data_IF_722524413415
#
_entry.id   IF_722524413415
#
_cell.length_a   1.000
_cell.length_b   1.000
_cell.length_c   1.000
_cell.angle_alpha   90.00
_cell.angle_beta   90.00
_cell.angle_gamma   90.00
#
_symmetry.space_group_name_H-M   'P 1'
#
loop_
_entity.id
_entity.type
_entity.pdbx_description
1 polymer ?
#
# COMPACT_ATOMS: atom_id res chain seq x y z
N UNK A 1 -14.88 -23.62 -3.20
CA UNK A 1 -13.58 -23.38 -3.91
C UNK A 1 -12.74 -22.16 -2.89
N UNK A 2 -11.74 -22.14 -2.85
CA UNK A 2 -10.51 -21.71 -1.61
C UNK A 2 -10.83 -19.95 -2.23
N UNK A 3 -10.67 -19.25 -1.04
CA UNK A 3 -10.68 -18.01 -1.00
C UNK A 3 -9.62 -17.22 -1.41
N UNK A 4 -9.75 -16.47 -2.99
CA UNK A 4 -8.58 -15.81 -3.25
C UNK A 4 -7.40 -14.98 -2.58
N UNK A 5 -8.60 -14.10 -1.99
CA UNK A 5 -8.07 -13.39 -0.75
C UNK A 5 -8.50 -13.60 0.68
N UNK A 6 -7.58 -13.50 1.51
CA UNK A 6 -7.49 -14.22 3.05
C UNK A 6 -7.41 -13.07 3.87
N UNK A 7 -8.35 -12.88 5.04
CA UNK A 7 -8.09 -11.85 5.18
C UNK A 7 -8.58 -12.08 7.18
N UNK A 8 -7.56 -11.43 8.08
CA UNK A 8 -7.10 -11.82 9.71
C UNK A 8 -7.07 -11.08 9.99
N UNK A 9 -7.29 -10.46 11.47
CA UNK A 9 -6.71 -9.42 12.47
C UNK A 9 -6.62 -10.02 13.58
N UNK A 10 -5.11 -9.76 13.89
CA UNK A 10 -4.81 -9.53 15.32
C UNK A 10 -4.80 -8.73 15.86
N UNK A 11 -5.53 -8.95 17.32
CA UNK A 11 -5.61 -7.89 18.29
C UNK A 11 -4.93 -7.74 19.22
N UNK A 12 -4.33 -6.77 19.63
CA UNK A 12 -3.58 -6.81 21.01
C UNK A 12 -4.09 -6.68 22.31
N UNK A 13 -3.90 -6.71 23.48
CA UNK A 13 -4.41 -6.52 24.80
C UNK A 13 -4.77 -4.67 24.76
N UNK A 14 -4.92 -4.25 24.10
CA UNK A 14 -5.16 -2.97 24.22
C UNK A 14 -6.56 -2.95 22.84
N UNK A 15 -6.59 -3.45 21.99
CA UNK A 15 -7.37 -3.80 21.09
C UNK A 15 -6.84 -3.34 20.06
N UNK A 16 -5.98 -2.87 19.38
CA UNK A 16 -4.90 -2.28 18.06
C UNK A 16 -5.20 -3.71 17.56
N UNK A 17 -6.00 -3.18 15.94
CA UNK A 17 -5.98 -4.20 15.12
C UNK A 17 -4.77 -3.92 13.94
N UNK A 18 -4.07 -5.12 13.79
CA UNK A 18 -3.25 -5.14 12.72
C UNK A 18 -4.35 -6.24 11.98
N UNK A 19 -4.47 -6.16 10.39
CA UNK A 19 -5.58 -6.65 9.43
C UNK A 19 -4.56 -7.06 8.54
N UNK A 20 -4.21 -8.00 8.21
CA UNK A 20 -3.57 -9.01 6.82
C UNK A 20 -4.11 -8.72 6.21
N UNK A 21 -4.01 -8.47 4.71
CA UNK A 21 -4.91 -9.43 3.74
C UNK A 21 -3.73 -10.09 2.14
N UNK A 22 -4.22 -10.76 2.60
CA UNK A 22 -3.28 -11.88 1.58
C UNK A 22 -4.02 -12.27 0.14
N UNK A 23 -3.16 -12.03 -0.77
CA UNK A 23 -3.77 -12.88 -2.37
C UNK A 23 -3.27 -13.82 -2.35
N UNK A 24 -4.23 -15.62 -2.35
CA UNK A 24 -3.75 -16.65 -2.06
C UNK A 24 -4.22 -17.27 -3.42
N UNK A 25 -3.29 -17.05 -4.53
CA UNK A 25 -3.34 -18.24 -5.74
C UNK A 25 -2.05 -17.85 -6.25
N UNK A 26 -1.24 -18.81 -5.56
CA UNK A 26 -0.43 -19.26 -5.56
C UNK A 26 0.37 -19.79 -6.97
N UNK A 27 -0.63 -20.84 -7.07
CA UNK A 27 -0.17 -21.87 -8.30
C UNK A 27 -0.32 -21.13 -9.63
N UNK A 28 -1.37 -20.04 -9.74
CA UNK A 28 -1.14 -18.77 -10.42
C UNK A 28 -0.45 -17.67 -10.14
N UNK A 29 0.49 -17.81 -9.72
CA UNK A 29 1.70 -16.46 -9.05
C UNK A 29 0.81 -15.44 -8.37
N UNK A 30 -0.89 -15.57 -7.95
CA UNK A 30 -0.84 -14.25 -7.52
C UNK A 30 -1.59 -13.84 -8.16
N UNK A 31 -2.08 -14.17 -10.18
CA UNK A 31 -2.30 -13.11 -11.16
C UNK A 31 -4.06 -12.90 -10.74
N UNK A 32 -3.70 -11.53 -11.29
CA UNK A 32 -5.27 -10.56 -10.92
C UNK A 32 -6.30 -11.14 -12.07
N UNK A 33 -7.40 -11.72 -11.54
CA UNK A 33 -8.76 -11.59 -12.24
C UNK A 33 -9.70 -10.78 -11.57
N UNK A 34 -11.16 -10.43 -12.49
CA UNK A 34 -12.23 -9.94 -11.69
C UNK A 34 -12.21 -9.77 -10.74
N UNK A 35 -12.66 -11.17 -9.97
CA UNK A 35 -12.53 -11.60 -8.62
C UNK A 35 -11.52 -11.71 -7.69
N UNK A 36 -10.43 -11.40 -7.96
CA UNK A 36 -9.20 -10.83 -6.92
C UNK A 36 -9.38 -9.59 -6.48
N UNK A 37 -9.54 -9.08 -7.54
CA UNK A 37 -10.00 -7.12 -7.73
C UNK A 37 -11.10 -6.70 -7.33
N UNK A 38 -12.19 -7.59 -6.81
CA UNK A 38 -13.04 -7.13 -6.39
C UNK A 38 -13.02 -7.71 -5.02
N UNK A 39 -12.57 -9.00 -4.69
CA UNK A 39 -12.61 -9.49 -3.17
C UNK A 39 -11.40 -8.43 -2.43
N UNK A 40 -10.12 -7.67 -2.88
CA UNK A 40 -9.14 -6.98 -2.67
C UNK A 40 -10.24 -5.45 -2.37
N UNK A 41 -10.91 -5.20 -3.60
CA UNK A 41 -11.85 -4.20 -3.17
C UNK A 41 -12.39 -3.74 -1.51
N UNK A 42 -13.36 -5.17 -1.67
CA UNK A 42 -14.42 -4.91 -0.55
C UNK A 42 -13.73 -5.25 0.62
N UNK A 43 -12.59 -5.93 0.85
CA UNK A 43 -11.73 -6.46 2.14
C UNK A 43 -11.16 -4.89 2.13
N UNK A 44 -10.45 -3.77 1.18
CA UNK A 44 -10.05 -2.54 1.79
C UNK A 44 -11.16 -1.79 2.61
N UNK A 45 -12.27 -1.58 1.49
CA UNK A 45 -13.49 -0.75 1.90
C UNK A 45 -13.69 -1.35 3.68
N UNK A 46 -14.23 -2.30 4.14
CA UNK A 46 -14.32 -2.70 4.85
C UNK A 46 -13.49 -2.74 6.19
N UNK A 47 -11.94 -2.58 5.64
CA UNK A 47 -10.89 -2.18 6.68
C UNK A 47 -11.02 -0.52 6.78
N UNK A 48 -11.34 -0.14 5.36
CA UNK A 48 -11.29 1.68 5.97
C UNK A 48 -12.48 2.14 6.94
N UNK A 49 -13.37 1.35 6.72
CA UNK A 49 -14.95 1.70 7.70
C UNK A 49 -14.62 1.14 9.11
N UNK A 50 -13.77 -0.03 9.73
CA UNK A 50 -12.88 -0.16 10.93
C UNK A 50 -11.99 0.72 11.79
N UNK A 51 -12.46 1.35 12.22
CA UNK A 51 -11.68 2.15 13.27
C UNK A 51 -10.71 1.81 14.45
N UNK A 52 -11.42 0.10 14.61
CA UNK A 52 -10.49 -0.87 15.23
C UNK A 52 -8.90 -0.56 15.12
N UNK A 53 -9.14 -0.84 13.05
CA UNK A 53 -7.83 -1.53 12.73
C UNK A 53 -6.78 0.02 12.57
N UNK A 54 -5.51 -0.21 12.90
CA UNK A 54 -4.64 0.55 13.29
C UNK A 54 -3.96 0.73 11.79
N UNK A 55 -3.01 -0.64 11.70
CA UNK A 55 -2.43 -0.84 10.08
C UNK A 55 -2.77 -2.42 9.53
N UNK A 56 -2.76 -1.88 7.90
CA UNK A 56 -3.17 -3.03 7.30
C UNK A 56 -1.97 -3.47 6.75
N UNK A 57 -1.80 -4.95 6.34
CA UNK A 57 -0.62 -5.89 5.71
C UNK A 57 -0.84 -6.01 4.24
N UNK A 58 -0.90 -5.78 3.42
CA UNK A 58 -0.78 -6.32 1.83
C UNK A 58 0.20 -7.58 1.67
N UNK A 59 -0.23 -8.82 1.94
CA UNK A 59 0.71 -9.92 1.73
C UNK A 59 0.38 -10.48 0.29
N UNK A 60 1.05 -11.90 0.30
CA UNK A 60 0.33 -12.86 -0.66
C UNK A 60 1.08 -14.03 -0.49
N UNK A 61 0.13 -15.40 -0.85
CA UNK A 61 1.10 -16.66 -0.20
C UNK A 61 2.48 -16.90 -1.33
N UNK A 62 3.09 -18.53 -1.59
CA UNK A 62 3.63 -18.54 -2.62
C UNK A 62 4.77 -17.56 -3.08
N UNK A 63 5.32 -17.90 -3.82
CA UNK A 63 7.18 -17.37 -4.71
C UNK A 63 6.76 -16.11 -5.57
N UNK A 64 5.84 -15.74 -5.44
CA UNK A 64 5.41 -14.47 -6.04
C UNK A 64 4.29 -13.49 -5.29
N UNK A 65 4.40 -12.30 -5.43
CA UNK A 65 3.61 -11.20 -5.02
C UNK A 65 2.54 -11.00 -6.23
N UNK A 66 2.58 -11.18 -7.08
CA UNK A 66 2.24 -11.22 -8.31
C UNK A 66 2.57 -11.25 -9.42
N UNK A 67 2.04 -12.06 -10.30
CA UNK A 67 2.25 -12.29 -11.77
C UNK A 67 2.07 -10.93 -12.55
N UNK A 68 1.31 -10.50 -12.36
CA UNK A 68 0.32 -9.30 -12.74
C UNK A 68 -1.10 -9.79 -13.36
N UNK A 69 -1.46 -9.80 -14.42
CA UNK A 69 -2.80 -9.97 -15.11
C UNK A 69 -2.73 -11.77 -14.97
N UNK A 70 -4.23 -12.34 -15.14
CA UNK A 70 -3.91 -13.99 -15.35
C UNK A 70 -4.33 -14.14 -16.99
N UNK A 71 -4.18 -14.82 -18.12
CA UNK A 71 -3.75 -15.28 -19.20
C UNK A 71 -5.50 -15.64 -19.21
N UNK A 72 -6.49 -16.25 -18.62
CA UNK A 72 -7.87 -16.30 -19.03
C UNK A 72 -8.36 -14.94 -18.83
N UNK A 73 -8.29 -13.95 -18.01
CA UNK A 73 -8.57 -12.65 -17.76
C UNK A 73 -8.12 -12.01 -19.08
N UNK A 74 -6.77 -11.98 -19.42
CA UNK A 74 -6.38 -11.32 -20.76
C UNK A 74 -6.82 -11.73 -22.12
N UNK A 75 -7.75 -12.64 -22.19
CA UNK A 75 -8.05 -13.71 -23.36
C UNK A 75 -9.19 -12.79 -23.11
N UNK A 76 -10.03 -12.95 -22.29
CA UNK A 76 -11.75 -12.35 -21.58
C UNK A 76 -11.84 -10.54 -22.53
N UNK A 77 -10.48 -9.91 -21.89
CA UNK A 77 -10.07 -8.58 -21.91
C UNK A 77 -10.04 -8.65 -24.23
N UNK A 78 -9.31 -9.81 -24.39
CA UNK A 78 -9.02 -9.45 -26.12
C UNK A 78 -10.26 -9.38 -27.07
N UNK A 79 -11.38 -10.09 -26.41
CA UNK A 79 -12.70 -10.12 -26.68
C UNK A 79 -13.59 -8.90 -26.12
N UNK A 80 -13.49 -8.30 -25.56
CA UNK A 80 -14.29 -7.28 -25.06
C UNK A 80 -14.24 -5.54 -25.93
N UNK A 81 -15.75 -5.50 -26.33
CA UNK A 81 -15.61 -3.92 -26.53
C UNK A 81 -14.94 -2.84 -26.25
N UNK A 82 -15.15 -1.81 -26.37
CA UNK A 82 -14.64 -0.53 -25.25
C UNK A 82 -15.50 0.03 -23.99
N UNK A 83 -16.53 -0.44 -23.75
CA UNK A 83 -17.24 -0.32 -22.78
C UNK A 83 -17.33 -1.43 -21.65
N UNK A 84 -16.67 -2.71 -22.29
CA UNK A 84 -16.58 -3.84 -21.31
C UNK A 84 -15.14 -3.58 -20.73
N UNK A 85 -14.68 -3.45 -21.37
CA UNK A 85 -12.47 -2.79 -21.12
C UNK A 85 -12.41 -1.61 -20.28
N UNK A 86 -13.63 -0.54 -20.32
CA UNK A 86 -13.49 0.37 -19.62
C UNK A 86 -14.11 0.29 -18.14
N UNK A 87 -15.15 -0.63 -18.25
CA UNK A 87 -15.73 -0.97 -17.07
C UNK A 87 -14.79 -2.14 -16.04
N UNK A 88 -14.04 -3.20 -16.86
CA UNK A 88 -13.20 -3.73 -16.12
C UNK A 88 -11.84 -2.67 -15.61
N UNK A 89 -11.15 -1.78 -16.49
CA UNK A 89 -9.97 -1.07 -16.23
C UNK A 89 -10.50 -0.20 -14.80
N UNK A 90 -12.06 0.30 -14.76
CA UNK A 90 -12.51 1.11 -13.42
C UNK A 90 -12.65 0.24 -12.65
N UNK A 91 -13.05 -0.95 -12.54
CA UNK A 91 -13.01 -2.14 -11.03
C UNK A 91 -11.50 -2.07 -10.59
N UNK A 92 -10.08 -2.29 -11.44
CA UNK A 92 -8.84 -2.07 -11.02
C UNK A 92 -8.39 -0.54 -10.71
N UNK A 93 -8.81 0.34 -11.16
CA UNK A 93 -8.86 2.29 -10.68
C UNK A 93 -9.32 2.05 -8.92
N UNK A 94 -11.07 1.62 -9.19
CA UNK A 94 -11.34 1.49 -7.60
C UNK A 94 -10.49 1.18 -6.71
N UNK A 95 -10.37 -0.02 -7.09
CA UNK A 95 -9.33 -1.26 -5.50
C UNK A 95 -8.09 -0.41 -5.32
N UNK A 96 -7.58 0.07 -6.83
CA UNK A 96 -6.09 1.23 -6.39
C UNK A 96 -6.44 2.60 -5.82
N UNK A 97 -7.49 3.14 -6.02
CA UNK A 97 -8.00 4.54 -5.14
C UNK A 97 -8.53 4.15 -3.57
N UNK A 98 -9.01 3.16 -3.47
CA UNK A 98 -9.73 2.64 -2.17
C UNK A 98 -8.41 2.21 -0.93
N UNK A 99 -7.12 1.49 -1.93
CA UNK A 99 -6.17 1.28 -1.49
C UNK A 99 -5.20 2.59 -0.91
N UNK A 100 -5.09 3.60 -1.73
CA UNK A 100 -3.99 4.78 -1.93
C UNK A 100 -4.95 5.78 -0.90
N UNK A 101 -5.80 5.69 -0.50
CA UNK A 101 -6.65 7.05 0.01
C UNK A 101 -7.26 6.59 1.67
N UNK A 102 -6.68 4.92 1.86
CA UNK A 102 -7.41 4.57 3.10
C UNK A 102 -6.94 5.12 4.46
N UNK A 103 -7.83 5.03 5.30
CA UNK A 103 -7.08 5.84 7.45
C UNK A 103 -5.95 5.10 7.58
N UNK A 104 -5.84 3.83 7.22
CA UNK A 104 -5.14 3.17 8.14
C UNK A 104 -3.44 3.29 7.57
N UNK A 105 -2.35 2.98 8.54
CA UNK A 105 -0.94 2.81 7.87
C UNK A 105 -1.18 1.35 6.77
N UNK A 106 -0.72 1.50 5.64
CA UNK A 106 -0.20 0.26 4.73
C UNK A 106 0.81 -0.26 4.71
N UNK A 107 1.03 -1.39 4.78
CA UNK A 107 2.41 -2.00 5.00
C UNK A 107 2.03 -2.99 3.33
N UNK A 108 2.91 -3.05 2.37
CA UNK A 108 3.15 -4.24 1.23
C UNK A 108 4.47 -5.31 1.72
N UNK A 109 4.11 -6.59 2.02
CA UNK A 109 4.89 -7.48 2.13
C UNK A 109 5.36 -7.98 0.77
N UNK A 110 6.49 -7.89 0.35
CA UNK A 110 6.96 -8.22 -1.21
C UNK A 110 7.99 -9.24 -1.22
N UNK A 111 7.46 -10.34 -1.08
CA UNK A 111 8.63 -11.04 -0.92
C UNK A 111 9.13 -12.03 -2.17
N UNK A 112 8.66 -11.48 -3.41
CA UNK A 112 9.02 -12.15 -5.00
C UNK A 112 8.67 -11.46 -5.87
N UNK A 113 8.47 -11.72 -6.97
CA UNK A 113 7.98 -10.69 -8.55
C UNK A 113 6.46 -10.14 -8.29
N UNK A 114 6.79 -9.12 -8.80
CA UNK A 114 5.70 -8.00 -8.65
C UNK A 114 5.24 -7.25 -9.89
N UNK A 115 4.65 -7.56 -10.56
CA UNK A 115 4.20 -7.51 -12.14
C UNK A 115 2.81 -6.15 -12.37
N UNK A 116 3.17 -5.24 -13.48
CA UNK A 116 2.19 -4.42 -13.61
C UNK A 116 0.71 -4.00 -12.65
N UNK A 117 -0.28 -4.62 -12.66
CA UNK A 117 -0.87 -4.49 -11.50
C UNK A 117 -0.28 -4.47 -9.69
N UNK A 118 0.40 -5.33 -9.94
CA UNK A 118 0.72 -5.56 -8.32
C UNK A 118 2.02 -4.47 -8.03
N UNK A 119 2.48 -3.69 -9.35
CA UNK A 119 3.45 -2.86 -8.80
C UNK A 119 2.54 -1.07 -8.70
N UNK A 120 1.50 -1.57 -8.81
CA UNK A 120 0.88 -0.18 -8.74
C UNK A 120 -0.16 -0.69 -7.39
N UNK A 121 -0.27 -1.99 -6.67
CA UNK A 121 -0.61 -2.17 -5.32
C UNK A 121 0.63 -1.87 -4.41
N UNK A 122 1.81 -2.11 -4.48
CA UNK A 122 3.18 -2.00 -3.72
C UNK A 122 3.11 -0.29 -4.13
N UNK A 123 2.88 0.48 -4.85
CA UNK A 123 3.23 2.09 -5.17
C UNK A 123 1.78 3.06 -4.84
N UNK A 124 0.70 2.03 -4.11
CA UNK A 124 -0.23 2.73 -3.07
C UNK A 124 -0.25 2.65 -1.92
N UNK A 125 0.76 1.66 -1.33
CA UNK A 125 1.25 1.07 0.15
C UNK A 125 1.79 2.65 0.47
N UNK A 126 2.01 2.86 1.82
CA UNK A 126 2.56 4.33 2.62
C UNK A 126 4.22 3.48 2.88
N UNK A 127 4.00 2.13 2.68
CA UNK A 127 6.01 1.63 3.18
C UNK A 127 5.27 0.05 2.41
N UNK A 128 6.72 -0.25 1.67
CA UNK A 128 7.01 -1.63 1.25
C UNK A 128 8.14 -2.03 1.80
N UNK A 129 7.97 -3.18 1.93
CA UNK A 129 9.00 -4.30 2.66
C UNK A 129 9.43 -5.41 1.54
N UNK A 130 10.68 -4.95 1.21
CA UNK A 130 10.72 -6.37 0.23
C UNK A 130 11.87 -7.32 0.57
N UNK A 131 11.58 -8.49 0.24
CA UNK A 131 12.96 -9.54 0.13
C UNK A 131 13.83 -9.13 -1.01
N UNK A 132 14.95 -9.39 -0.76
CA UNK A 132 16.39 -9.31 -1.75
C UNK A 132 16.24 -10.07 -3.07
N UNK A 133 15.11 -11.30 -3.24
CA UNK A 133 15.07 -12.07 -4.11
C UNK A 133 13.93 -10.76 -4.93
N UNK A 134 12.78 -10.14 -4.13
CA UNK A 134 11.70 -9.32 -5.01
C UNK A 134 12.69 -9.28 -6.39
N UNK A 135 11.26 -8.66 -7.43
CA UNK A 135 12.00 -8.26 -8.82
C UNK A 135 10.08 -7.41 -9.21
N UNK A 136 10.71 -6.63 -9.82
CA UNK A 136 9.37 -5.73 -10.42
C UNK A 136 9.50 -5.18 -11.84
N UNK A 137 8.46 -5.20 -12.79
CA UNK A 137 8.16 -5.09 -14.03
C UNK A 137 7.11 -4.49 -14.18
N UNK A 138 7.31 -2.96 -15.12
CA UNK A 138 5.90 -2.44 -15.89
C UNK A 138 5.48 -3.25 -17.26
N UNK A 139 5.30 -4.37 -17.82
CA UNK A 139 5.36 -5.09 -18.57
C UNK A 139 4.07 -5.26 -19.73
N UNK A 140 3.22 -3.73 -19.43
CA UNK A 140 1.95 -3.97 -20.40
C UNK A 140 2.67 -3.37 -21.86
N UNK A 141 3.72 -2.71 -21.91
CA UNK A 141 4.12 -2.26 -23.43
C UNK A 141 4.45 -3.43 -24.54
N UNK A 142 4.88 -5.10 -23.87
CA UNK A 142 4.97 -6.18 -24.24
C UNK A 142 4.29 -6.54 -24.76
N UNK A 143 2.69 -6.61 -24.83
CA UNK A 143 1.90 -6.74 -25.35
C UNK A 143 0.72 -5.29 -26.03
N UNK A 144 1.09 -4.28 -26.31
CA UNK A 144 0.81 -2.79 -26.68
C UNK A 144 -0.20 -2.22 -26.00
N UNK A 145 0.05 -2.84 -24.93
CA UNK A 145 -1.20 -2.14 -23.71
C UNK A 145 0.09 -0.89 -23.28
N UNK A 146 -0.45 0.03 -22.15
CA UNK A 146 0.24 0.73 -21.37
C UNK A 146 -0.37 0.82 -19.53
N UNK A 147 0.48 0.91 -18.65
CA UNK A 147 0.38 0.96 -17.65
C UNK A 147 -0.93 2.49 -16.70
N UNK A 148 -2.00 2.41 -17.45
CA UNK A 148 -2.49 3.21 -17.45
C UNK A 148 -3.12 3.27 -16.50
N UNK A 149 -3.72 2.59 -15.39
CA UNK A 149 -4.81 2.50 -14.22
C UNK A 149 -3.58 2.73 -13.28
N UNK A 150 -2.84 2.39 -12.93
CA UNK A 150 -1.51 2.50 -11.75
C UNK A 150 -0.81 3.41 -12.22
N UNK A 151 -0.69 3.99 -13.38
CA UNK A 151 0.63 5.36 -13.80
C UNK A 151 0.53 6.31 -12.60
N UNK A 152 -1.05 6.76 -12.09
CA UNK A 152 -0.92 8.07 -11.27
C UNK A 152 0.30 7.70 -9.67
N UNK A 153 -0.22 6.45 -9.00
CA UNK A 153 0.74 6.37 -8.16
C UNK A 153 2.16 5.37 -7.99
N UNK A 154 2.22 5.32 -9.50
CA UNK A 154 3.89 4.73 -9.90
C UNK A 154 4.49 5.98 -10.37
N UNK A 155 3.87 7.03 -10.71
CA UNK A 155 4.67 8.05 -11.23
C UNK A 155 4.88 9.27 -9.87
N UNK A 156 4.28 8.84 -8.73
CA UNK A 156 4.33 9.42 -7.58
C UNK A 156 5.51 9.07 -6.99
N UNK A 157 5.25 7.41 -6.47
CA UNK A 157 6.39 6.14 -6.25
C UNK A 157 8.08 7.23 -6.40
N UNK A 158 7.67 6.43 -7.91
CA UNK A 158 9.32 6.79 -8.66
C UNK A 158 9.61 7.48 -9.13
N UNK A 159 9.04 8.58 -9.49
CA UNK A 159 9.11 10.18 -9.89
C UNK A 159 9.20 9.82 -11.59
N UNK A 160 8.34 10.64 -12.50
CA UNK A 160 8.18 10.79 -13.92
C UNK A 160 9.74 10.15 -14.64
N UNK A 161 10.55 10.75 -14.11
CA UNK A 161 11.94 10.27 -14.92
C UNK A 161 12.16 8.63 -14.75
N UNK A 162 12.06 8.02 -13.91
CA UNK A 162 12.18 6.85 -13.49
C UNK A 162 10.58 6.07 -14.68
N UNK A 163 9.51 6.55 -14.36
CA UNK A 163 8.21 5.77 -14.88
C UNK A 163 8.11 6.08 -16.58
N UNK A 164 9.09 7.01 -16.97
CA UNK A 164 9.02 7.28 -18.50
C UNK A 164 10.16 6.12 -18.94
N UNK A 165 11.45 5.60 -18.32
CA UNK A 165 11.85 4.55 -18.26
C UNK A 165 11.25 3.30 -18.45
N UNK A 166 10.50 2.76 -17.27
CA UNK A 166 10.19 1.26 -17.06
C UNK A 166 9.16 1.53 -17.34
N UNK A 167 7.88 2.31 -17.96
CA UNK A 167 6.67 1.78 -18.83
C UNK A 167 7.46 1.62 -20.84
N UNK A 168 8.55 2.52 -20.68
CA UNK A 168 8.95 2.28 -22.01
C UNK A 168 9.44 0.71 -22.39
N UNK A 169 10.82 0.48 -21.55
CA UNK A 169 11.62 -0.38 -21.59
C UNK A 169 10.83 -1.84 -21.22
N UNK A 170 9.87 -2.27 -20.32
CA UNK A 170 9.19 -3.35 -19.69
C UNK A 170 10.42 -3.87 -19.31
N UNK A 171 11.32 -3.21 -18.77
CA UNK A 171 12.82 -4.53 -18.36
C UNK A 171 12.44 -4.44 -17.23
N UNK A 172 12.89 -5.74 -16.81
CA UNK A 172 12.62 -6.21 -14.80
C UNK A 172 13.80 -5.46 -13.79
N UNK A 173 13.40 -4.46 -13.07
CA UNK A 173 14.34 -4.32 -11.91
C UNK A 173 14.42 -4.62 -10.75
N UNK A 174 15.34 -4.89 -9.89
CA UNK A 174 15.78 -5.48 -8.76
C UNK A 174 15.18 -5.00 -7.25
N UNK A 175 15.11 -5.49 -6.70
CA UNK A 175 14.45 -4.95 -5.00
C UNK A 175 15.37 -3.38 -5.14
N UNK A 176 16.85 -3.75 -4.82
CA UNK A 176 17.89 -2.95 -4.72
C UNK A 176 17.62 -1.53 -5.69
N UNK A 177 16.92 -1.52 -6.89
CA UNK A 177 16.95 -0.37 -7.59
C UNK A 177 15.31 0.02 -7.54
N UNK A 178 14.03 -0.65 -6.96
CA UNK A 178 12.90 -0.25 -6.41
C UNK A 178 13.44 0.21 -5.32
N UNK A 179 14.51 0.14 -4.30
CA UNK A 179 14.62 1.19 -3.28
C UNK A 179 14.99 2.29 -3.29
N UNK A 180 16.52 2.50 -4.78
CA UNK A 180 16.69 3.46 -5.65
C UNK A 180 15.99 4.60 -5.57
N UNK A 181 14.51 3.80 -6.35
CA UNK A 181 13.95 4.39 -6.97
C UNK A 181 12.77 5.15 -5.64
N UNK A 182 12.39 4.39 -5.03
CA UNK A 182 11.47 5.01 -3.61
C UNK A 182 9.92 4.41 -3.85
N UNK A 183 10.72 2.94 -4.61
CA UNK A 183 9.26 2.05 -4.35
C UNK A 183 9.26 1.22 -3.44
N UNK A 184 10.64 0.42 -3.01
CA UNK A 184 10.65 0.45 -1.69
C UNK A 184 11.63 0.80 -0.46
N UNK A 185 11.03 0.85 0.58
CA UNK A 185 11.36 1.43 1.88
C UNK A 185 12.66 0.50 2.40
N UNK A 186 12.19 -0.85 2.95
CA UNK A 186 13.33 -1.66 2.98
C UNK A 186 13.59 -2.95 2.47
N UNK A 187 14.81 -2.82 2.32
CA UNK A 187 15.37 -4.57 2.18
C UNK A 187 15.58 -5.90 2.92
N UNK A 188 15.35 -7.27 2.80
CA UNK A 188 15.80 -7.40 4.01
C UNK A 188 15.73 -9.27 2.99
N UNK A 189 16.57 -9.99 3.65
CA UNK A 189 16.45 -11.69 3.47
C UNK A 189 15.12 -11.99 3.20
N UNK A 190 14.74 -13.17 2.45
CA UNK A 190 13.39 -13.93 1.95
C UNK A 190 13.12 -14.21 3.91
N UNK A 191 14.03 -14.81 4.52
CA UNK A 191 13.81 -15.81 5.74
C UNK A 191 13.64 -14.54 7.01
N UNK A 192 13.77 -12.97 6.64
CA UNK A 192 13.69 -11.98 7.20
C UNK A 192 12.61 -10.94 7.84
N UNK A 193 11.57 -11.28 6.08
CA UNK A 193 11.12 -10.43 5.27
C UNK A 193 9.92 -10.27 6.52
N UNK A 194 9.45 -11.37 7.34
CA UNK A 194 8.23 -11.27 8.08
C UNK A 194 8.31 -10.28 9.30
N UNK A 195 9.82 -10.59 9.89
CA UNK A 195 10.38 -10.10 11.24
C UNK A 195 10.49 -8.40 10.82
N UNK A 196 10.78 -7.90 9.72
CA UNK A 196 11.11 -6.81 9.26
C UNK A 196 9.52 -6.54 9.36
N UNK A 197 8.65 -6.48 8.28
CA UNK A 197 7.46 -5.92 8.82
C UNK A 197 6.56 -5.90 9.94
N UNK A 198 7.61 -7.03 10.77
CA UNK A 198 6.75 -7.24 12.46
C UNK A 198 7.11 -6.03 13.27
N UNK A 199 8.93 -5.54 13.25
CA UNK A 199 9.26 -4.54 13.50
C UNK A 199 8.57 -2.96 12.90
N UNK A 200 8.44 -2.93 11.81
CA UNK A 200 7.76 -1.85 11.22
C UNK A 200 6.53 -1.48 11.65
N UNK A 201 5.42 -2.67 11.95
CA UNK A 201 4.52 -2.28 12.73
C UNK A 201 4.40 -2.16 14.20
N UNK A 202 5.18 -2.66 14.78
CA UNK A 202 5.44 -2.45 16.59
C UNK A 202 6.23 -1.03 16.33
N UNK A 203 6.92 -0.36 15.19
CA UNK A 203 7.29 0.91 15.40
C UNK A 203 5.80 1.92 15.61
N UNK A 204 4.94 1.54 14.12
CA UNK A 204 3.46 2.39 14.03
C UNK A 204 2.69 2.68 15.51
N UNK A 205 2.65 0.79 15.88
CA UNK A 205 1.88 0.74 17.37
C UNK A 205 2.33 2.01 18.39
N UNK A 206 3.62 1.95 18.19
CA UNK A 206 4.51 3.07 19.73
C UNK A 206 3.44 4.17 19.68
N UNK A 207 2.75 4.82 18.06
CA UNK A 207 2.48 6.09 18.69
C UNK A 207 1.19 6.41 18.36
N UNK A 208 0.33 7.56 18.33
CA UNK A 208 -0.71 7.89 18.48
C UNK A 208 -1.48 7.67 17.54
N UNK A 209 -3.14 6.95 17.41
CA UNK A 209 -3.30 6.37 16.31
C UNK A 209 -4.02 7.59 15.62
N UNK A 210 -4.61 8.42 16.22
CA UNK A 210 -4.73 9.92 15.31
C UNK A 210 -4.07 10.83 15.17
N UNK A 211 -2.76 10.50 15.52
CA UNK A 211 -1.88 11.50 14.46
C UNK A 211 -1.30 10.35 13.60
N UNK A 212 -0.87 9.41 13.88
CA UNK A 212 -0.75 8.45 12.44
C UNK A 212 -1.49 8.87 11.22
N UNK A 213 -2.53 8.48 11.65
CA UNK A 213 -3.71 9.05 10.64
C UNK A 213 -3.74 10.18 9.78
N UNK A 214 -3.27 11.72 10.73
CA UNK A 214 -3.53 12.90 10.01
C UNK A 214 -1.89 13.46 9.59
N UNK A 215 -0.94 12.48 10.30
CA UNK A 215 0.20 12.64 9.50
C UNK A 215 -0.07 12.20 8.36
N UNK A 216 0.06 11.07 7.95
CA UNK A 216 -0.53 10.22 6.69
C UNK A 216 -1.53 11.42 5.54
N UNK A 217 -2.36 11.57 6.21
CA UNK A 217 -3.67 12.42 5.54
C UNK A 217 -2.38 13.71 5.01
N UNK A 218 -1.92 14.69 5.90
CA UNK A 218 -1.17 15.89 5.86
C UNK A 218 -0.16 15.71 4.73
N UNK A 219 0.81 14.75 4.63
CA UNK A 219 1.84 14.31 3.89
C UNK A 219 1.04 14.66 2.31
N UNK A 220 -0.41 13.74 1.99
CA UNK A 220 -1.13 14.16 0.61
C UNK A 220 -1.17 15.55 0.48
N UNK A 221 -1.89 15.97 1.95
CA UNK A 221 -2.72 17.66 1.09
C UNK A 221 -1.76 18.54 1.33
N UNK A 222 -0.55 18.44 1.44
CA UNK A 222 0.66 19.18 1.39
C UNK A 222 1.68 18.89 -0.39
N UNK A 223 1.53 17.91 -0.50
CA UNK A 223 1.88 17.47 -1.70
C UNK A 223 2.32 18.13 -2.75
N UNK A 224 3.07 18.42 -3.22
CA UNK A 224 2.83 19.45 -5.07
C UNK A 224 2.29 20.70 -5.21
N UNK A 225 1.88 20.89 -3.67
CA UNK A 225 1.37 22.11 -3.43
C UNK A 225 2.23 23.29 -3.02
N UNK A 226 2.36 24.63 -3.74
CA UNK A 226 3.37 25.40 -3.07
C UNK A 226 3.18 25.74 -2.12
N UNK A 227 5.04 26.18 -1.40
CA UNK A 227 4.61 26.94 -0.43
C UNK A 227 4.56 28.25 0.00
N UNK A 228 3.39 29.18 0.55
CA UNK A 228 2.79 30.46 0.54
C UNK A 228 2.23 30.23 1.79
N UNK A 229 1.80 31.70 1.97
CA UNK A 229 0.72 32.26 3.34
C UNK A 229 -0.09 31.53 3.79
N UNK A 230 -0.95 30.82 2.67
CA UNK A 230 -2.52 29.77 3.11
C UNK A 230 -1.43 28.63 3.67
N UNK A 231 -0.81 28.10 3.33
CA UNK A 231 0.05 26.67 3.06
C UNK A 231 0.73 26.51 4.47
N UNK A 232 0.94 27.85 4.88
CA UNK A 232 2.12 28.17 5.93
C UNK A 232 0.82 28.08 7.04
N UNK A 233 -0.12 29.02 7.26
CA UNK A 233 -1.26 28.74 8.01
C UNK A 233 -2.56 27.43 8.28
N UNK A 234 -2.37 27.55 7.02
CA UNK A 234 -3.06 25.62 7.48
C UNK A 234 -2.56 25.03 8.30
N UNK A 235 -1.01 24.72 7.87
CA UNK A 235 -0.40 23.76 8.58
C UNK A 235 0.08 24.11 9.66
N UNK A 236 -0.14 25.19 10.15
CA UNK A 236 0.01 25.80 11.82
C UNK A 236 -1.14 25.27 12.27
N UNK A 237 -2.38 25.81 11.67
CA UNK A 237 -4.21 25.63 12.05
C UNK A 237 -4.15 24.14 12.86
N UNK A 238 -3.68 23.58 11.83
CA UNK A 238 -3.48 21.55 11.87
C UNK A 238 -2.73 20.92 13.38
N UNK A 239 -1.49 21.87 13.07
CA UNK A 239 -0.68 21.21 14.60
C UNK A 239 -1.57 21.95 16.04
N UNK A 240 -1.71 23.13 15.67
CA UNK A 240 -2.09 23.65 16.99
C UNK A 240 -3.81 22.88 17.44
N UNK A 241 -4.72 22.43 16.40
CA UNK A 241 -5.72 22.24 16.73
C UNK A 241 -5.32 20.52 17.63
N UNK A 242 -4.35 20.04 17.06
CA UNK A 242 -3.41 18.28 17.19
C UNK A 242 -3.25 18.88 18.56
N UNK A 243 -2.41 19.80 19.10
CA UNK A 243 -1.38 19.80 20.17
C UNK A 243 -2.75 20.19 21.57
N UNK A 244 -3.69 20.68 21.07
CA UNK A 244 -5.08 20.79 22.39
C UNK A 244 -5.91 19.60 21.95
N UNK A 245 -5.79 18.51 21.68
CA UNK A 245 -6.56 17.36 21.61
C UNK A 245 -6.73 16.28 22.40
N UNK A 246 -7.31 15.49 23.33
CA UNK A 246 -7.08 14.43 23.88
C UNK A 246 -5.38 13.89 23.80
N UNK A 247 -5.31 13.09 22.54
CA UNK A 247 -4.35 12.54 22.26
C UNK A 247 -2.73 13.23 22.36
N UNK A 248 -3.29 14.02 21.83
CA UNK A 248 -1.98 15.22 21.64
C UNK A 248 -1.83 15.37 23.37
N UNK A 249 -2.51 16.34 24.19
CA UNK A 249 -2.32 16.18 25.77
C UNK A 249 -2.10 15.00 26.35
N UNK A 250 -2.16 13.75 26.28
CA UNK A 250 -1.79 12.46 26.74
C UNK A 250 -0.38 12.61 26.54
N UNK A 251 0.19 12.72 25.24
CA UNK A 251 1.24 12.27 24.56
C UNK A 251 2.27 13.34 25.06
N UNK A 252 2.22 14.42 25.00
CA UNK A 252 2.75 15.12 25.86
C UNK A 252 3.04 15.38 27.64
N UNK A 253 1.85 14.89 27.89
CA UNK A 253 2.17 14.44 29.26
C UNK A 253 2.89 13.45 30.05
N UNK A 254 2.90 12.17 29.32
CA UNK A 254 3.66 11.05 29.15
C UNK A 254 4.59 11.14 29.16
N UNK A 255 4.75 12.30 28.12
CA UNK A 255 6.55 12.64 27.40
C UNK A 255 7.70 13.21 29.00
N UNK A 256 6.55 13.95 29.51
CA UNK A 256 7.19 15.02 30.81
C UNK A 256 7.19 14.27 32.03
N UNK A 257 6.30 13.42 31.92
CA UNK A 257 6.23 12.87 33.36
C UNK A 257 7.01 11.10 33.11
N UNK A 258 7.49 10.73 31.88
CA UNK A 258 8.95 9.70 31.64
C UNK A 258 7.69 8.53 31.66
N UNK A 259 6.54 8.18 31.34
CA UNK A 259 5.41 7.34 31.18
C UNK A 259 5.49 6.94 30.46
N UNK A 260 4.97 5.78 29.49
CA UNK A 260 4.53 5.19 28.40
C UNK A 260 2.87 5.76 28.41
N UNK A 261 3.01 6.43 27.17
CA UNK A 261 1.34 7.34 26.34
C UNK A 261 0.07 5.86 27.25
N UNK A 262 -1.09 5.92 26.83
CA UNK A 262 -2.26 5.08 27.05
C UNK A 262 -1.83 4.31 26.01
N UNK A 263 -1.58 4.84 24.70
CA UNK A 263 -2.10 3.75 23.41
C UNK A 263 -0.96 2.95 23.15
N UNK A 264 0.26 2.89 23.57
CA UNK A 264 0.85 2.07 23.86
C UNK A 264 1.04 0.34 24.54
N UNK A 265 1.10 -0.58 24.23
CA UNK A 265 1.25 -2.17 24.57
C UNK A 265 2.02 -2.09 25.83
N UNK A 266 1.90 -2.19 27.15
CA UNK A 266 2.57 -2.86 27.76
C UNK A 266 3.44 -3.89 27.59
#
# INVERSE_FOLDING_TARGET
MTDKVLFAIDSDSKGHGVATVTVNNPDKHNAFDDDIISQLTQTFKTIAADESIRVMVLASTGKSFSAGADLSWMKRMASYNYEENLKDANALADMLYTLNFMPQTTIAQVQGAAFGGAVGLASCCDMVVASDKASFCLSEVKLGLIPATISPYVVSAIGLKASRRYFQTAERFSAAKAQQLGLVDEITTSEQLSAQVQQVITTLLANGPDAVKQAKQLAMDVAGRPINDQLIQETSQRIAAIRVSPEGQEGLTAFFDKRPANWQSS
#
